data_IF_931564454697
#
_entry.id   IF_931564454697
#
_cell.length_a   1.000
_cell.length_b   1.000
_cell.length_c   1.000
_cell.angle_alpha   90.00
_cell.angle_beta   90.00
_cell.angle_gamma   90.00
#
_symmetry.space_group_name_H-M   'P 1'
#
loop_
_entity.id
_entity.type
_entity.pdbx_description
1 polymer ?
#
# COMPACT_ATOMS: atom_id res chain seq x y z
N UNK A 1 -9.32 12.73 -18.36
CA UNK A 1 -7.81 13.06 -18.41
C UNK A 1 -7.35 14.16 -17.95
N UNK A 2 -7.36 15.25 -18.34
CA UNK A 2 -7.44 16.69 -17.62
C UNK A 2 -6.57 16.96 -15.93
N UNK A 3 -7.71 16.27 -15.36
CA UNK A 3 -7.86 16.40 -13.84
C UNK A 3 -6.58 15.18 -13.62
N UNK A 4 -6.55 14.35 -14.28
CA UNK A 4 -5.38 13.20 -13.62
C UNK A 4 -3.75 14.49 -14.38
N UNK A 5 -3.74 14.48 -15.01
CA UNK A 5 -2.40 15.85 -15.83
C UNK A 5 -2.45 16.69 -14.74
N UNK A 6 -3.33 17.46 -14.29
CA UNK A 6 -3.09 18.29 -13.32
C UNK A 6 -2.57 17.75 -11.95
N UNK A 7 -3.21 16.93 -11.39
CA UNK A 7 -2.61 16.20 -9.87
C UNK A 7 -1.31 15.90 -10.38
N UNK A 8 -0.71 15.51 -11.22
CA UNK A 8 0.32 14.47 -11.37
C UNK A 8 1.17 15.71 -11.91
N UNK A 9 1.04 16.71 -12.47
CA UNK A 9 1.99 17.94 -12.81
C UNK A 9 2.21 18.27 -10.88
N UNK A 10 1.53 18.84 -10.27
CA UNK A 10 1.58 18.90 -8.41
C UNK A 10 2.71 18.18 -8.18
N UNK A 11 2.33 17.14 -7.91
CA UNK A 11 3.69 16.32 -7.17
C UNK A 11 4.40 15.82 -8.39
N UNK A 12 4.72 16.19 -9.85
CA UNK A 12 5.78 16.26 -10.11
C UNK A 12 6.72 17.30 -9.96
N UNK A 13 5.97 18.39 -9.50
CA UNK A 13 6.77 19.65 -8.66
C UNK A 13 7.71 19.55 -7.86
N UNK A 14 6.81 18.27 -6.69
CA UNK A 14 7.29 18.28 -5.48
C UNK A 14 8.49 17.53 -5.59
N UNK A 15 8.68 16.52 -6.62
CA UNK A 15 9.82 16.08 -6.86
C UNK A 15 10.66 16.42 -7.49
N UNK A 16 10.84 17.79 -7.80
CA UNK A 16 11.80 19.03 -8.53
C UNK A 16 11.86 19.73 -7.62
N UNK A 17 11.14 20.20 -6.40
CA UNK A 17 11.52 21.33 -5.85
C UNK A 17 12.16 20.54 -4.43
N UNK A 18 11.80 19.36 -4.05
CA UNK A 18 12.57 18.71 -2.95
C UNK A 18 12.98 17.82 -3.01
N UNK A 19 13.61 17.54 -4.18
CA UNK A 19 14.57 15.97 -4.77
C UNK A 19 13.33 14.65 -4.27
N UNK A 20 12.25 14.64 -3.87
CA UNK A 20 11.50 13.37 -3.36
C UNK A 20 11.86 12.41 -4.62
N UNK A 21 12.19 10.91 -3.60
CA UNK A 21 12.39 9.89 -4.85
C UNK A 21 11.44 9.03 -5.44
N UNK A 22 10.19 9.02 -4.21
CA UNK A 22 9.31 8.17 -4.48
C UNK A 22 8.28 8.35 -3.39
N UNK A 23 6.73 8.02 -3.60
CA UNK A 23 5.88 8.87 -2.99
C UNK A 23 5.17 7.66 -2.72
N UNK A 24 4.78 7.68 -1.12
CA UNK A 24 3.45 6.62 -0.97
C UNK A 24 1.80 6.74 -1.00
N UNK A 25 1.32 6.26 -2.11
CA UNK A 25 -0.12 6.14 -2.49
C UNK A 25 -1.08 5.80 -1.66
N UNK A 26 -1.77 6.25 -0.81
CA UNK A 26 -2.57 6.09 -0.04
C UNK A 26 -4.28 6.35 -0.99
N UNK A 27 -5.22 5.51 0.25
CA UNK A 27 -6.34 5.40 -0.52
C UNK A 27 -6.72 4.74 -1.97
N UNK A 28 -7.65 4.98 -2.19
CA UNK A 28 -7.92 4.59 -3.82
C UNK A 28 -9.05 3.03 -3.62
N UNK A 29 -9.66 3.20 -3.00
CA UNK A 29 -10.75 2.01 -2.60
C UNK A 29 -11.91 2.78 -2.83
N UNK A 30 -12.37 1.88 -3.85
CA UNK A 30 -14.10 2.39 -4.42
C UNK A 30 -14.82 2.28 -3.29
N UNK A 31 -14.81 1.31 -2.07
CA UNK A 31 -15.63 1.76 -0.64
C UNK A 31 -15.46 2.99 0.05
N UNK A 32 -14.41 3.93 -0.24
CA UNK A 32 -14.11 5.04 0.71
C UNK A 32 -14.69 6.19 -0.59
N UNK A 33 -15.63 6.15 -1.70
CA UNK A 33 -16.02 7.14 -2.33
C UNK A 33 -17.47 7.38 -1.38
N UNK A 34 -17.83 8.81 -1.57
CA UNK A 34 -19.53 9.23 -1.05
C UNK A 34 -20.28 8.20 -2.05
N UNK A 35 -21.73 7.90 -1.56
CA UNK A 35 -22.07 7.30 -1.99
C UNK A 35 -23.11 7.74 -3.48
N UNK A 36 -22.82 9.17 -3.45
CA UNK A 36 -23.10 9.97 -4.33
C UNK A 36 -22.52 9.71 -5.44
N UNK A 37 -21.24 9.78 -5.84
CA UNK A 37 -20.12 9.61 -6.66
C UNK A 37 -20.18 8.11 -7.42
N UNK A 38 -20.47 8.22 -9.01
CA UNK A 38 -20.49 7.25 -9.88
C UNK A 38 -19.22 7.30 -10.84
N UNK A 39 -18.55 6.38 -10.74
CA UNK A 39 -17.72 6.33 -11.52
C UNK A 39 -17.70 5.46 -12.48
N UNK A 40 -18.52 5.59 -14.26
CA UNK A 40 -18.83 4.72 -14.64
C UNK A 40 -17.18 3.88 -15.19
N UNK A 41 -17.49 3.17 -15.93
CA UNK A 41 -16.78 2.60 -17.00
C UNK A 41 -17.42 1.75 -18.53
N UNK A 42 -16.86 2.09 -19.42
CA UNK A 42 -17.56 1.43 -20.61
C UNK A 42 -17.08 0.00 -20.39
N UNK A 43 -15.95 -0.68 -19.52
CA UNK A 43 -15.51 -1.64 -19.38
C UNK A 43 -16.81 -2.43 -17.99
N UNK A 44 -17.94 -2.80 -17.82
CA UNK A 44 -18.33 -3.17 -16.70
C UNK A 44 -17.65 -4.23 -15.92
N UNK A 45 -16.39 -4.64 -16.26
CA UNK A 45 -16.10 -5.80 -15.27
C UNK A 45 -15.17 -5.25 -14.61
N UNK A 46 -14.93 -3.78 -14.74
CA UNK A 46 -14.52 -3.04 -13.76
C UNK A 46 -15.07 -2.68 -12.66
N UNK A 47 -16.46 -3.08 -12.48
CA UNK A 47 -17.20 -2.37 -11.36
C UNK A 47 -17.06 -3.38 -10.34
N UNK A 48 -16.89 -3.03 -9.15
CA UNK A 48 -17.03 -1.71 -9.23
C UNK A 48 -15.73 -0.64 -8.46
N UNK A 49 -14.82 -1.37 -8.90
CA UNK A 49 -12.96 -1.17 -8.75
C UNK A 49 -12.71 -0.15 -9.36
N UNK A 50 -13.26 0.49 -10.50
CA UNK A 50 -13.31 1.19 -11.05
C UNK A 50 -12.03 2.61 -11.21
N UNK A 51 -12.30 3.17 -10.03
CA UNK A 51 -11.68 4.23 -8.98
C UNK A 51 -9.93 3.36 -8.71
N UNK A 52 -10.26 2.19 -8.38
CA UNK A 52 -8.43 1.43 -7.56
C UNK A 52 -7.85 1.09 -9.36
N UNK A 53 -8.37 0.62 -9.94
CA UNK A 53 -7.44 0.11 -11.32
C UNK A 53 -7.62 1.74 -11.68
N UNK A 54 -8.62 2.97 -12.08
CA UNK A 54 -7.92 3.95 -12.59
C UNK A 54 -6.66 4.88 -12.05
N UNK A 55 -6.91 4.67 -10.91
CA UNK A 55 -6.23 4.99 -9.36
C UNK A 55 -4.50 4.74 -9.75
N UNK A 56 -4.16 2.73 -10.00
CA UNK A 56 -3.00 2.72 -9.86
C UNK A 56 -2.54 3.01 -11.48
N UNK A 57 -3.30 3.16 -12.38
CA UNK A 57 -2.83 3.58 -13.84
C UNK A 57 -2.45 5.12 -13.74
N UNK A 58 -2.79 5.94 -12.87
CA UNK A 58 -2.49 7.10 -12.81
C UNK A 58 -1.27 7.69 -12.03
N UNK A 59 -1.39 6.59 -11.23
CA UNK A 59 0.24 6.78 -10.33
C UNK A 59 1.61 5.98 -10.56
N UNK A 60 1.11 4.96 -11.81
CA UNK A 60 2.60 4.17 -12.32
C UNK A 60 3.01 5.08 -13.17
N UNK A 61 3.19 6.51 -13.81
CA UNK A 61 3.88 7.27 -14.43
C UNK A 61 5.08 7.92 -13.01
N UNK A 62 4.73 7.81 -11.92
CA UNK A 62 5.92 8.39 -11.09
C UNK A 62 6.97 6.88 -10.80
N UNK A 63 6.99 5.83 -11.33
CA UNK A 63 8.24 5.01 -11.68
C UNK A 63 7.85 3.54 -10.79
N UNK A 64 8.87 2.45 -10.65
CA UNK A 64 8.44 1.47 -9.58
C UNK A 64 8.32 1.57 -8.34
N UNK A 65 8.90 2.79 -7.86
CA UNK A 65 9.56 2.44 -6.81
C UNK A 65 8.29 3.43 -5.53
N UNK A 66 7.52 3.31 -6.29
CA UNK A 66 6.29 4.09 -5.94
C UNK A 66 5.42 3.31 -5.05
N UNK A 67 4.61 3.26 -4.03
CA UNK A 67 3.73 1.85 -3.41
C UNK A 67 2.32 2.35 -3.22
N UNK A 68 1.71 1.92 -3.43
CA UNK A 68 -0.21 2.12 -3.08
C UNK A 68 -0.69 0.49 -2.57
N UNK A 69 -1.66 0.66 -1.99
CA UNK A 69 -2.44 -0.61 -0.78
C UNK A 69 -3.64 -0.96 -1.84
N UNK A 70 -4.06 -0.28 -2.79
CA UNK A 70 -5.21 -0.33 -3.44
C UNK A 70 -4.85 -1.62 -4.91
N UNK A 71 -5.28 -2.74 -5.15
CA UNK A 71 -5.13 -2.98 -7.03
C UNK A 71 -6.43 -3.68 -7.33
N UNK A 72 -6.54 -3.79 -8.10
CA UNK A 72 -7.25 -4.61 -9.20
C UNK A 72 -7.58 -4.44 -10.68
N UNK A 73 -7.03 -5.76 -10.81
CA UNK A 73 -6.88 -5.39 -12.41
C UNK A 73 -5.71 -4.94 -12.92
N UNK A 74 -4.76 -4.65 -12.07
CA UNK A 74 -3.37 -3.89 -12.03
C UNK A 74 -2.10 -4.65 -12.13
N UNK A 75 -1.49 -5.89 -12.66
CA UNK A 75 -0.53 -6.45 -12.23
C UNK A 75 0.19 -6.34 -13.28
N UNK A 76 -0.41 -6.08 -14.43
CA UNK A 76 0.55 -5.18 -15.15
C UNK A 76 1.89 -3.62 -15.04
N UNK A 77 1.01 -3.24 -13.94
CA UNK A 77 2.05 -2.54 -13.32
C UNK A 77 3.36 -2.72 -11.94
N UNK A 78 4.34 -3.14 -12.66
CA UNK A 78 5.47 -2.86 -11.85
C UNK A 78 5.79 -1.91 -10.60
N UNK A 79 4.84 -1.44 -9.67
CA UNK A 79 5.25 -1.31 -8.58
C UNK A 79 4.72 -1.65 -6.98
N UNK A 80 5.61 -1.56 -5.95
CA UNK A 80 4.94 -1.97 -4.88
C UNK A 80 3.55 -1.54 -4.70
N UNK A 81 2.87 -3.11 -4.14
CA UNK A 81 1.46 -3.17 -3.39
C UNK A 81 1.58 -3.66 -2.18
N UNK A 82 1.42 -2.54 -1.28
CA UNK A 82 1.69 -2.62 -0.22
C UNK A 82 0.42 -3.51 0.94
N UNK A 83 0.49 -4.17 1.46
CA UNK A 83 -0.84 -4.49 2.48
C UNK A 83 -1.59 -3.52 3.51
N UNK A 84 -2.68 -4.56 3.48
CA UNK A 84 -3.44 -2.57 4.08
C UNK A 84 -2.80 -2.84 5.69
N UNK A 85 -3.03 -1.79 6.58
CA UNK A 85 -2.05 -1.43 7.65
C UNK A 85 -2.53 -2.66 9.11
N UNK A 86 -1.11 -3.27 9.11
CA UNK A 86 -1.77 -4.29 10.72
C UNK A 86 -0.98 -3.90 11.38
N UNK A 87 -2.28 -4.61 12.57
CA UNK A 87 -2.27 -3.99 13.87
C UNK A 87 -0.69 -4.81 14.64
N UNK A 88 -0.37 -3.85 16.03
CA UNK A 88 0.44 -4.08 16.62
C UNK A 88 0.09 -5.23 17.55
N UNK A 89 0.05 -7.01 16.97
CA UNK A 89 -0.33 -7.62 18.00
C UNK A 89 0.31 -8.74 17.07
N UNK A 90 0.31 -10.00 17.55
CA UNK A 90 0.39 -11.30 17.17
C UNK A 90 -0.32 -11.78 16.39
N UNK A 91 -1.64 -12.01 16.56
CA UNK A 91 -2.87 -13.11 16.29
C UNK A 91 -2.94 -12.84 14.57
N UNK A 92 -3.60 -13.95 13.68
CA UNK A 92 -3.62 -13.76 12.44
C UNK A 92 -4.84 -13.11 12.21
N UNK A 93 -5.66 -12.26 12.96
CA UNK A 93 -6.69 -11.27 13.10
C UNK A 93 -6.01 -9.39 12.90
N UNK A 94 -5.37 -9.86 11.94
CA UNK A 94 -4.55 -8.70 11.19
C UNK A 94 -3.11 -8.10 11.71
N UNK A 95 -2.45 -9.00 12.91
CA UNK A 95 -1.53 -8.82 13.42
C UNK A 95 -0.30 -9.70 12.35
N UNK A 96 0.85 -10.26 13.49
CA UNK A 96 2.05 -10.89 12.90
C UNK A 96 1.45 -11.87 11.73
N UNK A 97 0.72 -12.80 12.36
CA UNK A 97 0.63 -13.89 11.67
C UNK A 97 -0.21 -13.79 10.31
N UNK A 98 -0.83 -13.07 10.58
CA UNK A 98 -1.54 -12.33 9.34
C UNK A 98 -0.22 -12.25 7.70
N UNK A 99 0.62 -11.62 7.99
CA UNK A 99 1.64 -11.20 7.31
C UNK A 99 2.18 -12.37 6.41
N UNK A 100 2.72 -13.70 6.26
CA UNK A 100 2.99 -14.57 5.36
C UNK A 100 1.57 -15.01 4.67
N UNK A 101 0.38 -15.14 4.96
CA UNK A 101 -0.43 -15.87 4.43
C UNK A 101 -1.47 -14.49 3.24
N UNK A 102 -0.93 -13.38 4.15
CA UNK A 102 -1.22 -12.31 3.03
C UNK A 102 -0.86 -12.11 2.05
N UNK A 103 1.08 -12.16 2.43
CA UNK A 103 1.72 -12.00 1.08
C UNK A 103 1.65 -13.12 -0.14
N UNK A 104 1.44 -14.57 0.32
CA UNK A 104 1.26 -15.38 -0.92
C UNK A 104 -0.35 -15.31 -1.16
N UNK A 105 -1.44 -14.82 -0.76
CA UNK A 105 -1.92 -14.16 -1.30
C UNK A 105 -1.83 -13.65 -2.80
N UNK A 106 -1.03 -12.30 -2.08
CA UNK A 106 -0.52 -10.91 -3.20
C UNK A 106 -0.04 -11.73 -4.47
N UNK A 107 0.66 -12.57 -4.02
CA UNK A 107 2.03 -13.11 -5.15
C UNK A 107 0.79 -14.59 -6.24
N UNK A 108 0.01 -14.86 -5.86
CA UNK A 108 -0.84 -16.47 -6.27
C UNK A 108 -1.52 -14.82 -6.69
N UNK A 109 -2.32 -14.15 -6.47
CA UNK A 109 -2.78 -13.19 -7.07
C UNK A 109 -2.39 -12.18 -8.42
N UNK A 110 -1.24 -12.53 -8.78
CA UNK A 110 -0.12 -12.16 -9.89
C UNK A 110 0.97 -10.93 -9.04
N UNK A 111 0.42 -10.69 -8.08
CA UNK A 111 1.47 -9.20 -7.56
C UNK A 111 2.66 -9.93 -7.46
N UNK A 112 3.46 -9.33 -7.77
CA UNK A 112 5.12 -9.57 -7.22
C UNK A 112 6.11 -8.67 -6.44
N UNK A 113 5.41 -7.61 -5.98
CA UNK A 113 6.34 -6.55 -5.33
C UNK A 113 5.33 -6.74 -3.93
N UNK A 114 5.01 -7.40 -3.59
CA UNK A 114 4.32 -6.94 -2.08
C UNK A 114 5.36 -6.42 -1.32
N UNK A 115 4.29 -5.20 -0.87
CA UNK A 115 5.37 -4.43 0.07
C UNK A 115 4.51 -5.03 2.04
N UNK A 116 5.21 -5.67 2.37
CA UNK A 116 4.58 -6.36 4.07
C UNK A 116 4.38 -5.10 4.78
N UNK A 117 3.67 -4.07 4.60
CA UNK A 117 3.36 -2.78 5.65
C UNK A 117 4.77 -2.79 6.24
N UNK A 118 4.37 -1.82 7.64
CA UNK A 118 5.74 -1.45 8.47
C UNK A 118 5.86 -2.43 9.89
N UNK A 119 6.91 -2.78 9.79
CA UNK A 119 7.78 -3.60 10.77
C UNK A 119 7.38 -3.20 12.07
N UNK A 120 6.68 -4.37 12.99
CA UNK A 120 5.77 -4.13 14.03
C UNK A 120 4.46 -3.49 13.91
N UNK A 121 4.29 -2.95 12.90
CA UNK A 121 2.49 -2.97 12.96
C UNK A 121 2.32 -1.31 13.06
N UNK A 122 0.76 -0.85 13.10
CA UNK A 122 0.72 0.61 12.85
C UNK A 122 0.54 1.64 13.96
N UNK A 123 0.66 0.78 15.22
CA UNK A 123 0.14 1.34 16.31
C UNK A 123 -1.19 1.70 16.66
N UNK A 124 -1.92 1.24 15.86
CA UNK A 124 -3.14 2.16 15.58
C UNK A 124 -4.50 2.28 17.06
N UNK A 125 -3.65 1.84 18.26
CA UNK A 125 -4.31 2.06 19.07
C UNK A 125 -3.39 2.39 20.22
N UNK A 126 -2.22 3.45 19.90
CA UNK A 126 -1.27 4.18 20.70
C UNK A 126 0.05 3.02 21.74
N UNK A 127 -0.41 1.85 21.66
CA UNK A 127 0.35 0.84 22.07
C UNK A 127 1.59 0.20 21.08
N UNK A 128 2.72 0.74 21.29
CA UNK A 128 3.77 0.01 20.35
C UNK A 128 3.98 -1.50 20.34
N UNK A 129 4.69 -1.94 19.59
CA UNK A 129 5.13 -3.27 19.76
C UNK A 129 5.94 -3.29 21.00
N UNK A 130 5.70 -4.82 21.77
CA UNK A 130 6.70 -5.14 22.15
C UNK A 130 8.12 -5.33 21.34
N UNK A 131 9.05 -5.08 21.76
CA UNK A 131 10.64 -5.63 21.38
C UNK A 131 10.85 -6.79 20.51
N UNK A 132 10.01 -7.75 21.63
CA UNK A 132 10.46 -9.54 20.83
C UNK A 132 9.25 -9.00 19.48
N UNK A 133 7.72 -8.12 19.72
CA UNK A 133 7.27 -8.32 18.33
C UNK A 133 7.84 -7.95 17.16
N UNK A 134 8.60 -6.66 17.91
CA UNK A 134 9.09 -5.91 16.57
C UNK A 134 10.14 -7.17 15.79
N UNK A 135 11.21 -7.31 16.65
CA UNK A 135 11.85 -8.11 16.60
C UNK A 135 11.89 -9.33 15.24
N UNK A 136 10.59 -10.19 15.85
CA UNK A 136 9.82 -11.15 15.44
C UNK A 136 9.51 -10.73 13.91
N UNK A 137 8.52 -9.59 13.93
CA UNK A 137 8.28 -8.95 12.53
C UNK A 137 9.12 -8.47 11.59
N UNK A 138 10.46 -8.03 11.66
CA UNK A 138 11.68 -7.72 11.24
C UNK A 138 12.09 -8.91 10.89
N UNK A 139 12.70 -10.21 11.37
CA UNK A 139 12.85 -11.03 11.00
C UNK A 139 12.04 -11.97 9.94
N UNK A 140 10.40 -11.69 10.13
CA UNK A 140 9.38 -12.38 8.96
C UNK A 140 9.17 -11.71 7.46
N UNK A 141 9.69 -9.85 7.54
CA UNK A 141 10.00 -9.31 6.91
C UNK A 141 10.78 -9.75 5.99
N UNK A 142 12.21 -10.07 6.13
CA UNK A 142 13.75 -10.06 5.96
C UNK A 142 13.49 -10.63 4.52
N UNK A 143 13.32 -11.65 4.22
CA UNK A 143 12.86 -12.18 3.00
C UNK A 143 11.56 -11.72 1.81
N UNK A 144 11.08 -10.44 2.17
CA UNK A 144 9.95 -10.14 1.37
C UNK A 144 10.61 -8.96 1.00
N UNK A 145 10.54 -8.38 0.09
CA UNK A 145 10.44 -7.14 -1.44
C UNK A 145 10.86 -5.86 -0.10
N UNK A 146 10.32 -5.78 0.48
CA UNK A 146 11.03 -4.21 0.97
C UNK A 146 10.68 -3.94 1.84
N UNK A 147 11.56 -3.46 2.99
CA UNK A 147 11.35 -3.10 4.69
C UNK A 147 10.91 -1.91 4.54
N UNK A 148 9.90 -1.44 5.59
CA UNK A 148 9.19 -0.42 5.74
C UNK A 148 9.12 -0.58 7.61
N UNK A 149 10.05 0.65 8.16
CA UNK A 149 9.81 0.60 9.49
C UNK A 149 8.60 1.76 10.09
N UNK A 150 8.08 1.22 11.41
CA UNK A 150 7.16 1.65 12.00
C UNK A 150 7.59 2.23 13.18
N UNK A 151 6.72 3.15 13.48
CA UNK A 151 7.55 3.34 15.52
C UNK A 151 8.02 2.57 16.23
N UNK A 152 8.77 2.82 16.68
CA UNK A 152 9.55 1.94 17.45
C UNK A 152 9.41 2.33 19.38
N UNK A 153 8.97 1.38 19.45
CA UNK A 153 9.22 1.65 21.82
C UNK A 153 10.34 2.44 21.97
N UNK A 154 10.46 3.12 22.78
CA UNK A 154 11.53 3.66 23.46
C UNK A 154 12.31 2.41 24.16
N UNK A 155 13.48 2.23 23.70
CA UNK A 155 14.83 1.56 24.81
C UNK A 155 15.15 2.34 25.38
N UNK A 156 14.73 2.30 26.86
CA UNK A 156 15.77 2.83 27.93
C UNK A 156 16.59 2.06 28.49
#
# INVERSE_FOLDING_TARGET
>A
PLAIAWWRNRLEKLRTDFGITSFKFDAGEAVWLPPSVQIGSSDSSLLPNVLSTKYVEAISAFGSLIETRVGHRSQNHSIFVRMLDKDSRWGNDNGLQSLIPTHLLFSVLGYSFVLPDMIGGNANNHKPPSNELYIRWAQSTTFMPSWQFSVRTKII
#
